data_IF_273608909559
#
_entry.id   IF_273608909559
#
_cell.length_a   1.000
_cell.length_b   1.000
_cell.length_c   1.000
_cell.angle_alpha   90.00
_cell.angle_beta   90.00
_cell.angle_gamma   90.00
#
_symmetry.space_group_name_H-M   'P 1'
#
loop_
_entity.id
_entity.type
_entity.pdbx_description
1 polymer ?
#
# COMPACT_ATOMS: atom_id res chain seq x y z
N UNK A 1 -22.65 -13.50 89.59
CA UNK A 1 -22.03 -12.04 88.37
C UNK A 1 -22.79 -12.70 87.13
N UNK A 2 -23.08 -11.43 86.89
CA UNK A 2 -23.66 -11.18 85.31
C UNK A 2 -22.78 -10.81 84.14
N UNK A 3 -22.50 -11.42 83.12
CA UNK A 3 -21.99 -10.96 82.22
C UNK A 3 -23.00 -11.09 81.22
N UNK A 4 -23.85 -10.04 80.66
CA UNK A 4 -25.06 -10.25 79.62
C UNK A 4 -23.57 -9.92 78.12
N UNK A 5 -23.73 -10.91 77.11
CA UNK A 5 -22.68 -10.43 75.79
C UNK A 5 -24.41 -9.91 75.13
N UNK A 6 -23.85 -8.48 74.37
CA UNK A 6 -24.94 -8.40 73.69
C UNK A 6 -24.51 -8.29 72.32
N UNK A 7 -25.27 -8.75 71.91
CA UNK A 7 -25.15 -8.94 70.18
C UNK A 7 -25.18 -7.66 69.23
N UNK A 8 -24.60 -7.31 68.80
CA UNK A 8 -25.48 -5.54 67.91
C UNK A 8 -25.17 -6.48 66.66
N UNK A 9 -26.98 -6.42 65.78
CA UNK A 9 -26.80 -6.38 64.63
C UNK A 9 -26.53 -5.40 63.84
N UNK A 10 -25.70 -5.44 63.22
CA UNK A 10 -25.19 -4.20 61.93
C UNK A 10 -26.09 -4.38 60.92
N UNK A 11 -27.10 -3.26 60.70
CA UNK A 11 -28.20 -3.07 59.24
C UNK A 11 -27.27 -2.75 58.43
N UNK A 12 -26.44 -3.42 57.35
CA UNK A 12 -26.28 -2.85 56.12
C UNK A 12 -27.19 -2.30 55.38
N UNK A 13 -27.13 -0.83 55.46
CA UNK A 13 -27.52 -0.43 54.47
C UNK A 13 -27.18 -0.11 53.08
N UNK A 14 -27.88 -1.63 52.00
CA UNK A 14 -27.24 -1.09 50.60
C UNK A 14 -28.03 0.06 50.09
N UNK A 15 -26.97 1.01 49.68
CA UNK A 15 -27.62 1.94 48.74
C UNK A 15 -27.70 1.64 47.20
N UNK A 16 -28.89 1.11 46.85
CA UNK A 16 -28.72 1.15 45.10
C UNK A 16 -28.09 2.51 44.65
N UNK A 17 -27.24 2.49 44.25
CA UNK A 17 -26.35 3.96 43.51
C UNK A 17 -26.91 3.29 42.10
N UNK A 18 -27.76 4.24 41.12
CA UNK A 18 -27.97 4.15 39.89
C UNK A 18 -26.75 4.57 39.14
N UNK A 19 -26.11 3.76 39.01
CA UNK A 19 -24.75 4.39 37.63
C UNK A 19 -25.69 4.77 36.51
N UNK A 20 -25.89 6.10 36.68
CA UNK A 20 -26.11 7.11 35.49
C UNK A 20 -24.57 6.53 34.40
N UNK A 21 -25.10 6.26 33.41
CA UNK A 21 -24.00 5.50 32.73
C UNK A 21 -24.24 7.54 31.61
N UNK A 22 -22.91 7.74 31.96
CA UNK A 22 -22.32 9.01 30.97
C UNK A 22 -22.92 8.54 29.69
N UNK A 23 -23.28 9.43 28.93
CA UNK A 23 -23.59 9.20 27.35
C UNK A 23 -21.88 8.96 26.71
N UNK A 24 -22.10 8.10 26.38
CA UNK A 24 -20.90 7.28 25.53
C UNK A 24 -20.63 8.36 23.87
N UNK A 25 -19.37 9.86 24.11
CA UNK A 25 -19.12 10.64 23.33
C UNK A 25 -18.48 9.27 22.10
N UNK A 26 -20.10 9.52 21.02
CA UNK A 26 -19.16 8.93 20.02
C UNK A 26 -17.80 8.89 19.71
N UNK A 27 -16.87 8.39 19.09
CA UNK A 27 -15.75 8.61 18.71
C UNK A 27 -15.93 10.06 17.51
N UNK A 28 -15.02 10.59 17.62
CA UNK A 28 -14.54 11.30 16.69
C UNK A 28 -14.50 11.10 15.37
N UNK A 29 -15.31 11.42 14.16
CA UNK A 29 -15.35 11.44 12.42
C UNK A 29 -14.50 11.89 12.03
N UNK A 30 -14.24 11.20 10.71
CA UNK A 30 -13.41 12.42 9.89
C UNK A 30 -14.20 13.68 9.94
N UNK A 31 -13.96 14.77 9.37
CA UNK A 31 -14.80 16.12 8.77
C UNK A 31 -14.37 16.54 7.80
N UNK A 32 -14.79 16.92 6.84
CA UNK A 32 -14.78 17.19 5.34
C UNK A 32 -14.04 18.40 5.40
N UNK A 33 -12.86 18.35 4.34
CA UNK A 33 -12.36 19.32 3.86
C UNK A 33 -12.72 20.26 2.46
N UNK A 34 -12.56 21.54 1.98
CA UNK A 34 -12.60 21.89 0.52
C UNK A 34 -11.51 21.15 -0.38
N UNK A 35 -12.58 20.08 -1.37
CA UNK A 35 -11.19 18.89 -2.08
C UNK A 35 -10.31 20.15 -2.89
N UNK A 36 -11.45 21.35 -3.53
CA UNK A 36 -10.82 22.22 -4.43
C UNK A 36 -9.63 22.11 -3.82
N UNK A 37 -9.00 22.10 -2.69
CA UNK A 37 -7.67 22.81 -2.35
C UNK A 37 -6.38 22.01 -2.56
N UNK A 38 -6.65 20.89 -3.30
CA UNK A 38 -5.88 19.48 -3.61
C UNK A 38 -6.35 19.65 -4.96
N UNK A 39 -4.74 19.41 -5.80
CA UNK A 39 -4.70 19.11 -7.37
C UNK A 39 -3.28 18.10 -7.62
N UNK A 40 -3.50 17.18 -8.48
CA UNK A 40 -2.10 16.77 -9.31
C UNK A 40 -2.07 17.36 -10.46
N UNK A 41 -0.72 17.19 -10.71
CA UNK A 41 -0.04 17.57 -12.33
C UNK A 41 0.60 16.10 -12.41
N UNK A 42 -0.34 15.92 -13.74
CA UNK A 42 0.74 14.49 -14.23
C UNK A 42 1.21 14.80 -15.85
N UNK A 43 2.32 14.06 -15.94
CA UNK A 43 3.58 13.70 -16.67
C UNK A 43 3.51 12.66 -17.08
N UNK A 44 2.59 11.71 -18.39
CA UNK A 44 3.55 10.47 -18.59
C UNK A 44 4.20 10.28 -19.61
N UNK A 45 5.05 11.10 -20.47
CA UNK A 45 5.65 11.30 -21.24
C UNK A 45 7.26 11.89 -21.18
N UNK A 46 7.29 12.13 -20.01
CA UNK A 46 8.54 12.76 -19.30
C UNK A 46 9.52 11.69 -20.03
N UNK A 47 9.69 10.52 -19.81
CA UNK A 47 10.70 9.45 -20.23
C UNK A 47 10.53 8.59 -21.71
N UNK A 48 9.45 8.72 -22.30
CA UNK A 48 9.06 8.41 -23.68
C UNK A 48 10.39 7.80 -24.40
N UNK A 49 11.39 9.25 -24.74
CA UNK A 49 12.23 8.96 -25.63
C UNK A 49 13.02 7.69 -25.34
N UNK A 50 14.02 7.90 -23.93
CA UNK A 50 14.76 7.22 -23.36
C UNK A 50 14.11 5.64 -23.22
N UNK A 51 12.54 5.58 -22.76
CA UNK A 51 12.08 4.11 -22.55
C UNK A 51 11.70 3.43 -24.10
N UNK A 52 11.99 4.47 -24.91
CA UNK A 52 11.34 3.79 -26.26
C UNK A 52 12.99 3.03 -26.41
N UNK A 53 14.04 3.69 -26.35
CA UNK A 53 15.37 3.16 -26.84
C UNK A 53 15.54 2.23 -25.68
N UNK A 54 15.17 2.59 -24.58
CA UNK A 54 15.53 0.77 -23.62
C UNK A 54 14.77 0.08 -24.16
N UNK A 55 13.76 0.10 -24.42
CA UNK A 55 12.73 -1.24 -24.68
C UNK A 55 13.13 -1.98 -26.38
N UNK A 56 13.98 -0.98 -27.03
CA UNK A 56 14.40 -1.71 -28.16
C UNK A 56 15.79 -2.18 -28.14
N UNK A 57 16.20 -1.67 -27.13
CA UNK A 57 18.20 -1.95 -26.75
C UNK A 57 17.94 -3.72 -25.56
N UNK A 58 17.01 -3.26 -24.83
CA UNK A 58 16.89 -4.46 -23.71
C UNK A 58 15.96 -5.20 -23.98
N UNK A 59 14.96 -5.09 -24.85
CA UNK A 59 13.91 -5.44 -24.93
C UNK A 59 12.74 -6.24 -23.28
N UNK A 60 11.56 -6.33 -24.25
CA UNK A 60 9.91 -6.45 -22.80
C UNK A 60 10.34 -7.74 -22.83
N UNK A 61 9.75 -8.16 -21.60
CA UNK A 61 8.63 -9.64 -21.38
C UNK A 61 7.04 -8.76 -20.48
N UNK A 62 6.57 -9.55 -20.68
CA UNK A 62 4.63 -9.54 -20.52
C UNK A 62 4.78 -9.97 -19.04
N UNK A 63 4.06 -9.55 -18.65
CA UNK A 63 3.45 -10.17 -16.67
C UNK A 63 3.69 -11.29 -16.92
N UNK A 64 2.92 -12.39 -17.68
CA UNK A 64 2.78 -14.06 -17.41
C UNK A 64 4.11 -14.49 -18.38
N UNK A 65 5.14 -13.90 -18.49
CA UNK A 65 5.91 -14.61 -19.30
C UNK A 65 7.20 -13.87 -17.61
N UNK A 66 6.91 -13.00 -17.14
CA UNK A 66 7.65 -12.85 -15.33
C UNK A 66 7.52 -13.83 -14.78
N UNK A 67 6.06 -13.96 -14.74
CA UNK A 67 5.39 -15.01 -13.60
C UNK A 67 6.12 -16.75 -13.80
N UNK A 68 5.92 -16.96 -15.27
CA UNK A 68 6.27 -17.99 -15.98
C UNK A 68 8.11 -18.55 -15.01
N UNK A 69 8.87 -17.31 -15.33
CA UNK A 69 10.00 -16.96 -15.11
C UNK A 69 10.16 -16.83 -13.18
N UNK A 70 8.70 -17.02 -12.08
CA UNK A 70 8.93 -16.79 -11.07
C UNK A 70 9.96 -17.93 -10.25
N UNK A 71 10.84 -17.38 -9.22
CA UNK A 71 11.65 -18.02 -8.59
C UNK A 71 12.03 -17.92 -6.90
N UNK A 72 11.21 -17.93 -6.31
CA UNK A 72 11.25 -17.30 -5.31
C UNK A 72 9.68 -18.03 -4.64
N UNK A 73 9.82 -18.88 -3.74
CA UNK A 73 8.77 -19.73 -3.27
C UNK A 73 7.66 -18.93 -1.75
N UNK A 74 6.26 -18.78 -2.20
CA UNK A 74 6.01 -18.43 -1.00
C UNK A 74 5.81 -19.46 -0.04
N UNK A 75 6.06 -18.59 1.39
CA UNK A 75 5.76 -19.73 2.53
C UNK A 75 4.10 -19.69 2.77
N UNK A 76 3.99 -20.67 3.82
CA UNK A 76 2.12 -20.57 4.57
C UNK A 76 2.20 -19.15 5.81
N UNK A 77 1.33 -18.87 5.88
CA UNK A 77 1.33 -17.94 7.08
C UNK A 77 1.10 -19.00 8.31
N UNK A 78 2.30 -18.61 9.53
CA UNK A 78 2.16 -19.43 10.52
C UNK A 78 1.05 -19.45 11.38
N UNK A 79 1.26 -20.79 12.08
CA UNK A 79 -0.56 -21.21 12.69
C UNK A 79 -0.66 -19.91 13.89
N UNK A 80 0.45 -19.45 14.33
CA UNK A 80 -0.24 -18.61 15.46
C UNK A 80 -0.52 -17.32 14.76
N UNK A 81 -0.36 -16.80 13.56
CA UNK A 81 -0.78 -15.82 12.70
C UNK A 81 -2.61 -15.54 13.20
N UNK A 82 -3.00 -14.87 13.95
CA UNK A 82 -4.28 -14.67 13.82
C UNK A 82 -4.37 -13.47 13.59
N UNK A 83 -5.59 -12.94 12.77
CA UNK A 83 -6.40 -11.53 12.99
C UNK A 83 -7.86 -11.54 12.39
N UNK A 84 -8.77 -11.33 13.36
CA UNK A 84 -9.98 -10.98 12.75
C UNK A 84 -10.81 -11.17 11.48
N UNK A 85 -11.41 -12.22 10.75
CA UNK A 85 -12.25 -12.44 9.43
C UNK A 85 -10.59 -12.79 8.69
N UNK A 86 -9.63 -13.31 8.94
CA UNK A 86 -8.76 -13.88 8.38
C UNK A 86 -9.46 -14.98 7.18
N UNK A 87 -9.07 -14.99 5.62
CA UNK A 87 -9.24 -15.83 4.97
C UNK A 87 -8.10 -16.51 4.66
N UNK A 88 -6.94 -16.06 4.39
CA UNK A 88 -5.73 -16.59 3.90
C UNK A 88 -4.87 -15.47 3.68
N UNK A 89 -3.92 -15.99 3.42
CA UNK A 89 -2.07 -15.29 2.92
C UNK A 89 -1.39 -16.30 2.78
N UNK A 90 -0.14 -15.26 2.85
CA UNK A 90 1.04 -16.03 2.33
C UNK A 90 2.58 -15.59 3.39
N UNK A 91 3.63 -16.10 3.19
CA UNK A 91 4.92 -15.23 3.45
C UNK A 91 5.86 -15.36 2.45
N UNK A 92 6.50 -14.55 2.77
CA UNK A 92 7.96 -14.29 1.34
C UNK A 92 9.01 -15.63 2.40
N UNK A 93 9.87 -15.68 1.42
CA UNK A 93 10.96 -16.77 1.89
C UNK A 93 11.34 -16.65 2.70
N UNK A 94 11.90 -17.76 3.30
CA UNK A 94 13.01 -16.91 4.23
C UNK A 94 13.43 -15.81 4.22
N UNK A 95 14.63 -16.06 3.25
CA UNK A 95 15.72 -14.76 2.42
C UNK A 95 14.32 -13.41 3.30
N UNK A 96 14.02 -13.11 2.06
CA UNK A 96 13.20 -11.70 2.58
C UNK A 96 12.14 -11.46 3.55
N UNK A 97 11.80 -12.70 4.02
CA UNK A 97 11.27 -12.67 5.80
C UNK A 97 12.49 -12.00 6.78
N UNK A 98 13.71 -12.57 6.72
CA UNK A 98 14.40 -12.13 7.74
C UNK A 98 15.76 -10.90 7.43
N UNK A 99 15.27 -10.69 5.94
CA UNK A 99 15.88 -9.24 5.49
C UNK A 99 15.86 -8.20 6.68
N UNK A 100 16.62 -7.84 7.05
CA UNK A 100 16.57 -6.45 7.61
C UNK A 100 17.26 -5.19 6.86
N UNK A 101 17.92 -5.49 5.86
CA UNK A 101 17.59 -4.23 4.93
C UNK A 101 16.42 -3.95 3.81
N UNK A 102 15.63 -5.19 3.72
CA UNK A 102 14.56 -4.77 2.63
C UNK A 102 13.10 -4.59 3.45
N UNK A 103 12.20 -4.21 3.37
CA UNK A 103 11.15 -3.76 4.18
C UNK A 103 10.02 -3.78 2.98
N UNK A 104 8.35 -4.59 2.75
CA UNK A 104 7.39 -4.44 2.12
C UNK A 104 6.69 -3.31 2.96
N UNK A 105 5.88 -2.41 2.13
CA UNK A 105 5.42 -0.92 2.33
C UNK A 105 3.88 -1.34 1.53
N UNK A 106 3.58 -0.80 0.23
CA UNK A 106 2.15 -0.95 -0.08
C UNK A 106 2.17 -2.19 -0.82
N UNK A 107 0.61 -2.32 -1.09
CA UNK A 107 -0.06 -3.31 -1.39
C UNK A 107 -1.04 -2.91 -2.45
N UNK A 108 -1.41 -3.65 -3.53
CA UNK A 108 -2.64 -3.89 -4.69
C UNK A 108 -2.55 -5.08 -5.49
N UNK A 109 -3.16 -5.27 -5.79
CA UNK A 109 -4.01 -6.55 -6.25
C UNK A 109 -4.20 -6.91 -8.15
N UNK A 110 -4.11 -7.77 -8.74
CA UNK A 110 -5.06 -7.73 -10.54
C UNK A 110 -6.11 -7.56 -10.10
N UNK A 111 -7.24 -7.57 -9.05
CA UNK A 111 -7.96 -7.02 -9.14
C UNK A 111 -8.41 -5.45 -9.15
N UNK A 112 -7.65 -4.57 -8.11
CA UNK A 112 -7.29 -3.12 -8.69
C UNK A 112 -6.96 -2.58 -10.33
N UNK A 113 -6.88 -3.70 -11.05
CA UNK A 113 -6.09 -3.81 -12.08
C UNK A 113 -7.24 -3.91 -13.11
N UNK A 114 -8.08 -4.74 -13.34
CA UNK A 114 -9.02 -4.99 -13.96
C UNK A 114 -10.48 -5.34 -13.95
N UNK A 115 -10.62 -5.30 -12.31
CA UNK A 115 -11.90 -5.75 -11.91
C UNK A 115 -12.12 -7.19 -11.69
N UNK A 116 -13.39 -7.48 -11.62
CA UNK A 116 -13.47 -8.53 -11.75
C UNK A 116 -13.81 -9.42 -13.10
N UNK A 117 -13.78 -8.57 -14.28
CA UNK A 117 -13.61 -8.50 -15.67
C UNK A 117 -11.99 -10.02 -15.94
N UNK A 118 -12.64 -10.87 -16.22
CA UNK A 118 -11.56 -12.32 -16.51
C UNK A 118 -11.21 -13.06 -15.08
N UNK A 119 -12.26 -12.88 -14.26
CA UNK A 119 -11.59 -13.26 -12.55
C UNK A 119 -10.94 -12.46 -11.64
N UNK A 120 -10.76 -10.97 -12.45
CA UNK A 120 -9.55 -10.36 -11.31
C UNK A 120 -8.01 -11.17 -12.23
N UNK A 121 -8.52 -11.48 -13.32
CA UNK A 121 -6.67 -12.32 -13.81
C UNK A 121 -6.15 -10.87 -14.64
N UNK A 122 -4.84 -10.50 -14.67
CA UNK A 122 -4.17 -9.53 -15.44
C UNK A 122 -3.37 -10.61 -16.28
N UNK A 123 -3.22 -10.56 -17.49
CA UNK A 123 -2.36 -11.77 -18.22
C UNK A 123 -2.79 -12.56 -17.52
N UNK A 124 -3.01 -13.50 -17.48
CA UNK A 124 -3.49 -14.84 -16.91
C UNK A 124 -3.40 -15.23 -15.71
N UNK A 125 -2.73 -14.10 -14.70
CA UNK A 125 -2.80 -14.19 -13.67
C UNK A 125 -3.52 -13.89 -12.61
N UNK A 126 -4.25 -14.56 -11.21
CA UNK A 126 -4.41 -13.61 -10.45
C UNK A 126 -3.10 -13.12 -9.22
N UNK A 127 -2.97 -11.82 -9.01
CA UNK A 127 -1.59 -11.35 -8.67
C UNK A 127 -1.79 -10.48 -7.46
N UNK A 128 -0.61 -10.53 -6.50
CA UNK A 128 -0.92 -9.96 -5.08
C UNK A 128 0.17 -8.81 -5.84
N UNK A 129 0.32 -7.47 -5.57
CA UNK A 129 1.56 -7.07 -5.87
C UNK A 129 1.72 -5.86 -4.37
N UNK A 130 3.17 -6.05 -3.62
CA UNK A 130 3.65 -5.66 -3.04
C UNK A 130 5.27 -4.55 -3.63
N UNK A 131 4.79 -3.26 -3.25
CA UNK A 131 5.71 -2.78 -3.51
C UNK A 131 6.92 -2.12 -1.91
N UNK A 132 8.21 -1.81 -2.15
CA UNK A 132 9.56 -2.33 -1.22
C UNK A 132 10.45 -1.28 -0.89
N UNK A 133 11.13 -1.21 -0.20
CA UNK A 133 12.18 -0.41 -0.69
C UNK A 133 13.42 -1.62 0.15
N UNK A 134 14.64 -0.65 -0.11
CA UNK A 134 15.90 -1.23 0.20
C UNK A 134 17.10 -0.65 0.98
N UNK A 135 17.74 -0.35 1.84
CA UNK A 135 18.69 -0.33 2.54
C UNK A 135 20.01 0.06 2.14
N UNK A 136 20.85 0.73 2.44
CA UNK A 136 22.13 0.14 2.08
C UNK A 136 22.79 -1.01 2.94
N UNK A 137 22.52 -0.43 4.48
CA UNK A 137 23.00 -1.54 5.39
C UNK A 137 21.25 -1.69 6.44
N UNK A 138 21.70 -2.46 7.01
CA UNK A 138 20.03 -2.78 8.25
C UNK A 138 20.48 -0.92 9.22
N UNK A 139 19.05 -0.20 9.02
CA UNK A 139 18.89 1.33 9.57
C UNK A 139 19.53 2.40 8.84
N UNK A 140 20.17 1.21 7.66
CA UNK A 140 20.54 2.41 6.66
C UNK A 140 19.43 3.75 5.86
N UNK A 141 20.25 4.58 4.92
CA UNK A 141 19.72 4.90 3.89
C UNK A 141 19.26 4.21 3.04
N UNK A 142 17.95 4.37 2.35
CA UNK A 142 17.23 4.36 1.10
C UNK A 142 17.84 4.26 0.20
N UNK A 143 18.27 2.74 -0.48
CA UNK A 143 18.90 2.89 -1.62
C UNK A 143 18.07 2.60 -2.78
N UNK A 144 16.99 1.43 -3.09
CA UNK A 144 16.36 0.96 -3.73
C UNK A 144 14.85 0.65 -3.89
N UNK A 145 13.98 0.76 -4.96
CA UNK A 145 12.67 0.30 -4.89
C UNK A 145 12.49 -0.72 -5.59
N UNK A 146 11.58 -1.48 -5.22
CA UNK A 146 11.26 -2.66 -5.97
C UNK A 146 9.32 -3.03 -5.84
N UNK A 147 9.00 -3.69 -7.11
CA UNK A 147 7.34 -4.51 -6.68
C UNK A 147 7.94 -5.96 -6.64
N UNK A 148 7.14 -6.52 -5.93
CA UNK A 148 7.36 -8.36 -5.86
C UNK A 148 5.63 -8.37 -6.63
N UNK A 149 5.62 -9.44 -7.29
CA UNK A 149 4.34 -10.26 -8.01
C UNK A 149 4.36 -11.53 -7.45
N UNK A 150 3.10 -11.21 -6.62
CA UNK A 150 3.31 -12.83 -6.18
C UNK A 150 1.85 -13.47 -6.72
N UNK A 151 1.90 -14.55 -7.40
CA UNK A 151 0.47 -15.61 -7.96
C UNK A 151 -0.37 -15.75 -6.57
N UNK A 152 -1.51 -15.43 -7.18
CA UNK A 152 -2.37 -16.01 -6.11
C UNK A 152 -3.45 -16.79 -6.68
N UNK A 153 -3.45 -17.14 -8.08
CA UNK A 153 -4.52 -18.08 -8.66
C UNK A 153 -3.36 -19.69 -8.37
N UNK A 154 -4.56 -20.24 -8.38
CA UNK A 154 -4.49 -21.68 -7.48
C UNK A 154 -4.01 -22.70 -8.99
N UNK A 155 -3.89 -22.00 -10.14
CA UNK A 155 -3.44 -22.82 -10.95
C UNK A 155 -1.78 -22.33 -11.49
N UNK A 156 -1.45 -21.75 -10.37
CA UNK A 156 0.02 -21.14 -10.45
C UNK A 156 0.77 -21.97 -9.33
N UNK A 157 2.01 -22.25 -9.14
CA UNK A 157 2.81 -22.91 -8.18
C UNK A 157 2.58 -21.38 -6.97
N UNK A 158 2.99 -21.72 -6.07
CA UNK A 158 2.64 -20.81 -4.85
C UNK A 158 4.41 -19.70 -4.73
N UNK A 159 4.31 -18.74 -5.94
CA UNK A 159 5.50 -18.52 -5.86
C UNK A 159 5.42 -17.00 -6.42
N UNK A 160 6.14 -16.05 -6.57
CA UNK A 160 6.76 -14.58 -6.52
C UNK A 160 8.18 -14.29 -7.63
N UNK A 161 7.85 -13.23 -7.72
CA UNK A 161 9.16 -12.54 -8.84
C UNK A 161 9.35 -11.44 -8.10
N UNK A 162 10.76 -10.38 -8.00
CA UNK A 162 11.35 -9.44 -7.97
C UNK A 162 11.35 -8.79 -9.33
N UNK A 163 10.58 -7.51 -9.24
CA UNK A 163 10.93 -6.71 -9.83
C UNK A 163 11.53 -5.00 -9.92
N UNK A 164 12.74 -4.93 -10.24
CA UNK A 164 13.24 -3.56 -9.96
C UNK A 164 12.83 -2.43 -10.35
N UNK A 165 12.19 -1.16 -9.12
CA UNK A 165 11.68 -0.15 -9.84
C UNK A 165 12.91 0.77 -10.34
N UNK A 166 12.95 1.49 -11.35
CA UNK A 166 14.15 2.05 -12.04
C UNK A 166 13.70 3.13 -12.48
N UNK A 167 14.70 4.26 -12.17
CA UNK A 167 14.73 5.91 -13.35
C UNK A 167 15.16 6.15 -14.74
N UNK A 168 14.72 5.74 -15.26
CA UNK A 168 15.54 6.57 -16.68
C UNK A 168 16.18 7.64 -16.75
N UNK A 169 17.54 7.10 -17.55
CA UNK A 169 18.44 8.20 -17.32
C UNK A 169 19.13 8.05 -19.05
N UNK A 170 20.29 9.22 -19.15
CA UNK A 170 21.23 9.68 -20.47
C UNK A 170 19.94 9.78 -21.50
N UNK A 171 20.19 9.23 -23.08
CA UNK A 171 19.36 9.64 -24.07
C UNK A 171 19.10 8.92 -24.60
N UNK A 172 17.83 9.09 -26.11
CA UNK A 172 17.76 7.97 -26.59
C UNK A 172 18.87 7.24 -27.74
N UNK A 173 20.33 8.03 -27.83
CA UNK A 173 20.94 7.26 -28.20
C UNK A 173 21.84 6.47 -27.66
N UNK A 174 22.01 6.69 -26.15
CA UNK A 174 22.69 6.23 -24.75
C UNK A 174 21.69 6.24 -23.75
N UNK A 175 20.88 4.97 -23.82
CA UNK A 175 19.47 4.91 -22.42
C UNK A 175 20.01 4.62 -22.06
N UNK A 176 19.72 4.44 -20.91
CA UNK A 176 20.43 3.74 -19.06
C UNK A 176 19.16 4.17 -18.20
N UNK A 177 19.06 3.24 -17.07
CA UNK A 177 19.06 3.46 -16.08
C UNK A 177 19.67 4.23 -14.34
N UNK A 178 18.87 4.01 -13.57
CA UNK A 178 19.09 4.11 -12.33
C UNK A 178 18.12 3.69 -11.21
N UNK A 179 18.48 3.52 -9.55
CA UNK A 179 18.06 3.05 -8.53
C UNK A 179 17.13 3.95 -8.46
N UNK A 180 15.93 4.09 -7.84
CA UNK A 180 14.77 5.26 -6.97
C UNK A 180 15.28 4.43 -5.53
N UNK A 181 15.53 5.29 -5.20
CA UNK A 181 15.73 5.52 -3.35
C UNK A 181 14.56 5.97 -2.62
N UNK A 182 13.81 5.29 -2.90
CA UNK A 182 12.36 5.79 -2.17
C UNK A 182 11.33 4.47 -1.21
N UNK A 183 10.92 5.48 -0.02
CA UNK A 183 10.16 4.56 0.61
C UNK A 183 8.80 3.74 0.37
N UNK A 184 8.35 3.90 -1.15
CA UNK A 184 7.50 3.32 -1.64
C UNK A 184 6.03 3.01 -0.79
N UNK A 185 5.88 4.02 -0.35
CA UNK A 185 4.80 3.57 1.20
C UNK A 185 3.50 2.85 0.74
N UNK A 186 3.22 2.94 -0.38
CA UNK A 186 1.64 2.69 -1.19
C UNK A 186 2.36 2.87 -2.74
N UNK A 187 1.52 1.66 -3.05
CA UNK A 187 1.21 0.78 -4.48
C UNK A 187 0.13 1.02 -4.97
N UNK A 188 -0.62 1.47 -6.05
CA UNK A 188 -2.18 1.32 -6.75
C UNK A 188 -2.02 0.94 -8.22
N UNK A 189 -2.60 -0.63 -8.21
CA UNK A 189 -2.84 -0.79 -9.76
C UNK A 189 -4.19 -0.38 -10.62
N UNK A 190 -3.64 0.21 -11.59
CA UNK A 190 -5.13 0.44 -12.33
C UNK A 190 -5.03 0.71 -13.71
N UNK A 191 -5.17 -0.80 -14.36
CA UNK A 191 -5.37 -0.95 -16.11
C UNK A 191 -4.06 -1.23 -16.22
N UNK A 192 -3.03 -0.85 -17.08
CA UNK A 192 -1.62 -1.14 -17.33
C UNK A 192 -0.58 -0.42 -16.08
N UNK A 193 -0.97 0.51 -15.74
CA UNK A 193 -0.43 1.51 -14.96
C UNK A 193 -0.21 0.88 -13.72
N UNK A 194 0.93 0.65 -12.81
CA UNK A 194 1.38 0.97 -11.60
C UNK A 194 1.57 2.34 -11.11
N UNK A 195 1.31 3.12 -9.66
CA UNK A 195 1.07 4.53 -8.92
C UNK A 195 2.16 3.77 -8.05
N UNK A 196 2.96 4.25 -7.73
CA UNK A 196 3.81 4.18 -6.30
C UNK A 196 3.60 5.48 -5.91
N UNK A 197 3.62 5.58 -4.54
CA UNK A 197 3.71 6.84 -3.48
C UNK A 197 5.22 7.04 -3.57
N UNK A 198 5.29 8.43 -3.61
CA UNK A 198 6.80 9.27 -3.17
C UNK A 198 6.50 10.05 -1.60
N UNK A 199 6.83 9.73 -0.75
CA UNK A 199 6.42 10.48 -0.09
C UNK A 199 6.51 11.66 0.47
N UNK A 200 7.02 12.46 -0.28
CA UNK A 200 7.14 14.03 -0.07
C UNK A 200 7.19 14.69 -2.22
N UNK A 201 6.45 13.73 -3.12
CA UNK A 201 7.02 13.99 -3.87
C UNK A 201 5.40 13.99 -4.91
N UNK A 202 4.09 13.01 -4.42
CA UNK A 202 3.34 12.95 -4.48
C UNK A 202 3.52 11.44 -5.53
N UNK A 203 3.50 10.48 -6.71
CA UNK A 203 3.26 9.44 -7.08
C UNK A 203 4.63 9.24 -7.99
N UNK A 204 4.99 7.96 -8.65
CA UNK A 204 5.92 7.87 -9.88
C UNK A 204 4.52 6.89 -10.39
N UNK A 205 5.12 6.92 -11.58
CA UNK A 205 4.32 5.66 -12.57
C UNK A 205 5.00 5.27 -13.41
N UNK A 206 4.57 3.71 -13.17
CA UNK A 206 4.87 2.72 -14.16
C UNK A 206 4.06 2.02 -14.97
N UNK A 207 4.61 1.03 -16.15
CA UNK A 207 3.86 0.82 -17.22
C UNK A 207 4.34 -0.63 -17.20
N UNK A 208 3.08 -1.80 -16.64
CA UNK A 208 3.63 -3.13 -16.66
C UNK A 208 3.76 -3.80 -17.98
N UNK A 209 3.36 -3.20 -19.30
CA UNK A 209 4.08 -3.57 -20.43
C UNK A 209 5.59 -3.38 -21.09
N UNK A 210 5.53 -2.47 -19.94
CA UNK A 210 7.25 -2.15 -20.32
C UNK A 210 8.43 -2.83 -19.66
N UNK A 211 8.04 -3.85 -18.95
CA UNK A 211 8.75 -4.69 -18.39
C UNK A 211 10.03 -5.15 -19.12
N UNK A 212 11.37 -4.50 -18.76
CA UNK A 212 12.56 -4.87 -19.53
C UNK A 212 13.23 -6.23 -19.18
N UNK A 213 13.88 -6.32 -19.60
CA UNK A 213 14.68 -7.89 -19.11
C UNK A 213 15.88 -7.22 -18.86
N UNK A 214 16.76 -7.42 -17.97
CA UNK A 214 18.44 -7.52 -17.76
C UNK A 214 19.04 -8.65 -17.54
N UNK A 215 20.58 -8.31 -17.60
CA UNK A 215 21.56 -10.10 -17.27
C UNK A 215 21.93 -9.89 -16.38
N UNK A 216 21.55 -11.07 -15.45
CA UNK A 216 22.06 -11.71 -14.52
C UNK A 216 23.36 -11.57 -13.75
N UNK A 217 24.60 -11.95 -14.99
CA UNK A 217 25.58 -12.72 -15.13
C UNK A 217 26.71 -11.35 -14.46
N UNK A 218 25.93 -10.28 -14.08
CA UNK A 218 26.72 -9.18 -13.41
C UNK A 218 27.18 -9.36 -12.04
N UNK A 219 27.30 -8.48 -10.93
CA UNK A 219 27.25 -8.25 -9.41
C UNK A 219 26.19 -7.65 -8.91
N UNK A 220 25.64 -7.74 -7.36
CA UNK A 220 24.96 -6.95 -6.69
C UNK A 220 24.86 -5.53 -7.15
N UNK A 221 26.33 -5.08 -7.26
CA UNK A 221 26.75 -3.65 -7.43
C UNK A 221 26.20 -2.90 -8.66
N UNK A 222 26.70 -3.68 -9.55
CA UNK A 222 25.96 -3.20 -11.20
C UNK A 222 24.38 -2.41 -11.50
N UNK A 223 24.97 -1.72 -12.27
CA UNK A 223 23.03 -1.31 -12.56
C UNK A 223 23.70 -0.33 -13.86
N UNK A 224 22.69 -0.27 -14.91
CA UNK A 224 22.35 0.31 -16.16
C UNK A 224 22.92 -0.52 -17.22
N UNK A 225 23.30 0.48 -18.16
CA UNK A 225 24.62 0.26 -19.43
C UNK A 225 25.84 -0.31 -19.26
N UNK A 226 25.79 -1.44 -19.87
CA UNK A 226 27.56 -1.99 -19.62
C UNK A 226 28.02 -1.78 -21.31
N UNK A 227 28.14 -2.73 -21.71
CA UNK A 227 28.82 -2.95 -23.25
C UNK A 227 27.56 -3.69 -24.17
N UNK A 228 27.99 -2.80 -25.33
CA UNK A 228 26.67 -3.63 -26.83
C UNK A 228 25.11 -3.03 -26.14
N UNK A 229 24.10 -4.18 -25.47
CA UNK A 229 22.89 -4.16 -25.59
C UNK A 229 22.89 -4.68 -24.54
N UNK A 230 23.73 -5.02 -23.10
CA UNK A 230 23.96 -5.43 -22.24
C UNK A 230 23.44 -4.72 -20.68
N UNK A 231 22.25 -4.72 -20.08
CA UNK A 231 22.03 -3.70 -18.87
C UNK A 231 22.18 -4.99 -17.91
N UNK A 232 22.75 -4.30 -16.98
CA UNK A 232 22.62 -5.14 -15.15
C UNK A 232 21.31 -4.10 -14.27
N UNK A 233 21.46 -5.12 -13.50
CA UNK A 233 20.22 -4.56 -12.36
C UNK A 233 20.51 -4.73 -11.14
N UNK A 234 21.47 -4.96 -10.30
CA UNK A 234 22.01 -5.58 -9.21
C UNK A 234 21.48 -7.48 -8.73
N UNK A 235 21.82 -8.28 -10.11
CA UNK A 235 21.12 -8.97 -10.63
C UNK A 235 19.85 -9.92 -10.73
N UNK A 236 19.07 -8.93 -10.85
CA UNK A 236 17.91 -8.54 -10.85
C UNK A 236 17.66 -8.95 -12.46
N UNK A 237 16.44 -9.98 -13.14
CA UNK A 237 16.74 -10.46 -14.74
C UNK A 237 15.57 -9.60 -14.85
N UNK A 238 14.91 -8.60 -14.45
CA UNK A 238 13.63 -7.70 -14.61
C UNK A 238 14.00 -6.60 -13.78
N UNK A 239 13.99 -4.84 -14.86
CA UNK A 239 13.42 -3.97 -14.13
C UNK A 239 12.27 -3.42 -14.73
N UNK A 240 11.46 -2.30 -13.97
CA UNK A 240 10.16 -1.63 -14.43
C UNK A 240 10.69 -0.43 -14.38
N UNK A 241 11.06 0.83 -15.98
CA UNK A 241 11.17 2.13 -15.65
C UNK A 241 10.16 2.83 -15.43
N UNK A 242 10.41 3.84 -14.90
CA UNK A 242 9.22 4.95 -14.45
C UNK A 242 8.52 5.64 -15.90
N UNK A 243 7.53 5.07 -16.18
CA UNK A 243 7.19 6.27 -17.25
C UNK A 243 6.56 7.66 -17.06
N UNK A 244 6.01 8.05 -15.85
CA UNK A 244 5.50 9.43 -15.35
C UNK A 244 5.81 9.34 -14.02
N UNK A 245 5.64 10.68 -13.81
CA UNK A 245 5.21 11.52 -12.54
C UNK A 245 4.21 12.40 -12.61
N UNK A 246 3.45 12.39 -11.26
CA UNK A 246 2.47 13.07 -11.03
C UNK A 246 3.08 13.44 -9.54
N UNK A 247 2.46 15.15 -9.56
CA UNK A 247 3.18 15.43 -8.46
C UNK A 247 1.68 16.12 -7.35
N UNK A 248 1.45 16.65 -6.54
CA UNK A 248 0.74 17.33 -5.86
C UNK A 248 0.77 18.70 -5.29
N UNK A 249 -0.20 19.31 -5.34
CA UNK A 249 -0.23 20.57 -4.82
C UNK A 249 -1.53 21.04 -4.32
N UNK A 250 -1.21 21.85 -3.24
CA UNK A 250 -2.31 22.44 -2.54
C UNK A 250 -2.55 23.87 -1.92
N UNK A 251 -3.45 24.33 -1.97
CA UNK A 251 -3.61 26.05 -1.72
C UNK A 251 -4.44 25.93 0.28
N UNK A 252 -4.35 24.69 0.77
CA UNK A 252 -4.06 24.80 2.17
C UNK A 252 -2.84 25.37 2.66
N UNK A 253 -1.86 25.44 2.60
CA UNK A 253 -0.56 25.95 2.94
C UNK A 253 0.20 24.67 3.46
N UNK A 254 -0.24 23.55 3.52
CA UNK A 254 0.78 22.49 3.67
C UNK A 254 1.16 21.36 3.14
N UNK A 255 2.28 21.20 2.44
CA UNK A 255 2.42 19.55 0.95
C UNK A 255 1.68 18.58 2.07
N UNK A 256 1.48 17.97 1.16
CA UNK A 256 0.43 16.23 1.27
C UNK A 256 2.18 15.65 1.78
N UNK A 257 1.75 14.82 3.05
CA UNK A 257 2.99 13.60 3.35
C UNK A 257 2.13 12.45 2.80
N UNK A 258 3.01 11.63 1.56
CA UNK A 258 2.17 10.63 0.94
C UNK A 258 2.43 9.34 1.80
N UNK A 259 1.80 8.61 3.06
CA UNK A 259 2.24 7.30 2.97
C UNK A 259 1.63 5.90 2.46
N UNK A 260 -0.01 5.74 2.08
CA UNK A 260 -0.33 4.92 1.45
C UNK A 260 -1.38 5.55 0.29
N UNK A 261 -1.30 4.62 -0.84
CA UNK A 261 -2.40 5.03 -1.77
C UNK A 261 -3.14 3.90 -1.99
N UNK A 262 -4.43 3.60 -2.92
CA UNK A 262 -5.13 2.08 -3.07
C UNK A 262 -6.04 2.81 -3.88
N UNK A 263 -6.76 1.78 -4.84
CA UNK A 263 -7.78 2.19 -6.08
C UNK A 263 -9.27 1.88 -5.04
N UNK A 264 -9.92 2.69 -5.84
CA UNK A 264 -11.83 2.83 -4.89
C UNK A 264 -12.28 2.61 -6.62
N UNK A 265 -12.52 1.03 -6.62
CA UNK A 265 -12.75 0.93 -8.48
C UNK A 265 -14.24 0.92 -8.41
N UNK A 266 -15.02 1.56 -7.65
CA UNK A 266 -16.04 1.70 -7.39
C UNK A 266 -16.59 3.27 -8.59
N UNK A 267 -15.50 4.58 -8.16
CA UNK A 267 -15.13 5.81 -7.81
C UNK A 267 -14.59 6.47 -9.07
N UNK A 268 -13.79 4.50 -9.48
CA UNK A 268 -12.53 5.12 -10.65
C UNK A 268 -11.59 6.02 -10.23
N UNK A 269 -11.01 6.35 -8.56
CA UNK A 269 -10.24 6.99 -8.20
C UNK A 269 -8.67 6.50 -7.20
N UNK A 270 -7.89 7.05 -7.36
CA UNK A 270 -6.79 6.71 -6.15
C UNK A 270 -7.24 7.52 -4.98
N UNK A 271 -7.26 6.77 -3.99
CA UNK A 271 -7.49 7.56 -2.39
C UNK A 271 -6.43 7.49 -1.69
N UNK A 272 -5.72 8.20 -0.93
CA UNK A 272 -4.48 8.28 -0.07
C UNK A 272 -4.87 8.82 0.98
N UNK A 273 -3.31 8.62 2.27
CA UNK A 273 -3.83 8.96 3.01
C UNK A 273 -2.45 9.43 3.55
N UNK A 274 -2.51 10.34 4.88
CA UNK A 274 -0.96 10.74 5.27
C UNK A 274 -0.44 10.19 6.26
N UNK A 275 0.61 10.07 6.45
CA UNK A 275 1.41 9.84 7.72
C UNK A 275 1.86 11.25 8.21
N UNK A 276 1.18 11.54 9.52
CA UNK A 276 1.57 12.41 10.37
C UNK A 276 1.36 11.77 11.93
N UNK A 277 1.58 12.65 12.55
CA UNK A 277 1.78 12.20 14.12
C UNK A 277 1.29 13.61 14.80
N UNK A 278 1.10 13.49 16.03
CA UNK A 278 -0.04 14.65 17.00
C UNK A 278 1.16 15.51 17.59
N UNK A 279 2.28 14.86 18.08
CA UNK A 279 3.49 15.73 18.15
C UNK A 279 4.33 14.87 18.04
N UNK A 280 6.01 15.43 18.43
CA UNK A 280 7.27 14.57 18.72
C UNK A 280 7.90 14.01 16.83
N UNK A 281 7.15 13.96 15.96
CA UNK A 281 7.93 13.30 15.02
C UNK A 281 9.03 14.30 14.20
N UNK A 282 10.10 13.79 13.92
CA UNK A 282 11.59 14.53 12.90
C UNK A 282 10.89 15.04 11.44
N UNK A 283 10.89 13.49 11.41
CA UNK A 283 10.94 13.16 9.91
C UNK A 283 9.45 13.70 9.02
N UNK A 284 8.12 13.49 9.69
CA UNK A 284 6.95 13.86 9.57
C UNK A 284 6.16 14.62 9.98
N UNK A 285 4.96 15.28 9.37
CA UNK A 285 4.64 16.23 10.16
C UNK A 285 3.22 16.19 11.67
N UNK A 286 3.67 16.91 12.19
CA UNK A 286 3.14 16.85 13.24
C UNK A 286 1.67 17.76 12.98
N UNK A 287 0.77 17.31 12.63
CA UNK A 287 -0.49 17.97 12.27
C UNK A 287 -1.60 16.81 12.10
N UNK A 288 -3.08 16.94 12.30
CA UNK A 288 -3.94 15.87 12.34
C UNK A 288 -3.79 15.30 10.55
N UNK A 289 -4.05 14.20 9.80
CA UNK A 289 -3.61 13.51 8.87
C UNK A 289 -4.77 14.02 7.68
N UNK A 290 -4.84 13.94 6.63
CA UNK A 290 -5.83 13.93 5.52
C UNK A 290 -6.11 12.90 4.78
N UNK A 291 -6.52 12.38 4.13
CA UNK A 291 -6.92 11.77 2.99
C UNK A 291 -7.59 12.18 2.01
N UNK A 292 -7.47 12.11 0.72
CA UNK A 292 -7.78 12.69 -0.21
C UNK A 292 -8.05 11.62 -1.71
N UNK A 293 -9.15 11.72 -2.28
CA UNK A 293 -9.58 11.13 -3.15
C UNK A 293 -9.29 12.10 -4.34
N UNK A 294 -8.77 11.22 -5.57
CA UNK A 294 -8.75 11.83 -6.47
C UNK A 294 -9.00 11.39 -7.95
N UNK A 295 -10.29 11.37 -8.80
CA UNK A 295 -10.92 10.90 -9.66
C UNK A 295 -9.65 10.53 -10.93
N UNK A 296 -10.23 9.37 -11.39
CA UNK A 296 -10.02 9.21 -12.99
C UNK A 296 -10.73 10.26 -13.84
N UNK A 297 -10.53 10.39 -14.86
CA UNK A 297 -11.57 10.66 -16.21
C UNK A 297 -12.19 9.29 -16.27
N UNK A 298 -13.72 10.11 -16.86
CA UNK A 298 -14.48 9.12 -17.42
C UNK A 298 -13.93 7.70 -18.17
N UNK A 299 -13.79 6.57 -17.98
CA UNK A 299 -13.00 5.70 -19.12
C UNK A 299 -11.28 5.74 -19.33
N UNK A 300 -10.28 6.46 -18.62
CA UNK A 300 -9.31 6.59 -18.48
C UNK A 300 -8.80 5.56 -17.06
N UNK A 301 -7.56 5.17 -17.33
CA UNK A 301 -7.33 4.35 -16.28
C UNK A 301 -5.65 5.29 -15.86
N UNK A 302 -5.53 6.56 -16.70
CA UNK A 302 -4.96 7.71 -16.06
C UNK A 302 -5.30 9.25 -16.10
N UNK A 303 -4.25 9.60 -14.80
CA UNK A 303 -5.19 10.74 -14.87
C UNK A 303 -4.79 11.95 -15.52
N UNK A 304 -5.72 12.78 -16.02
CA UNK A 304 -5.86 14.03 -16.69
C UNK A 304 -4.50 14.98 -16.23
N UNK A 305 -3.71 16.07 -17.37
CA UNK A 305 -2.66 16.39 -17.48
C UNK A 305 -2.39 17.66 -15.63
N UNK A 306 -4.07 18.09 -15.51
CA UNK A 306 -4.46 18.41 -13.88
C UNK A 306 -5.89 18.36 -13.50
N UNK A 307 -5.86 16.84 -12.29
CA UNK A 307 -6.77 16.83 -11.84
C UNK A 307 -6.78 17.64 -10.53
N UNK A 308 -8.28 17.92 -10.31
CA UNK A 308 -8.95 18.11 -8.59
C UNK A 308 -9.10 17.21 -8.15
N UNK A 309 -9.31 17.23 -6.96
CA UNK A 309 -9.96 15.94 -5.44
C UNK A 309 -10.98 16.45 -5.85
N UNK A 310 -11.92 15.08 -5.79
CA UNK A 310 -13.48 14.83 -5.51
C UNK A 310 -13.95 14.70 -4.12
N UNK A 311 -13.19 14.32 -3.20
CA UNK A 311 -12.93 14.71 -1.98
C UNK A 311 -12.01 14.64 -0.75
N UNK A 312 -12.01 15.50 0.37
CA UNK A 312 -11.24 15.75 1.27
C UNK A 312 -11.64 15.55 2.38
N UNK A 313 -10.63 14.57 3.45
CA UNK A 313 -11.35 14.59 4.77
C UNK A 313 -9.87 15.00 5.40
N UNK A 314 -10.00 15.65 6.70
CA UNK A 314 -9.57 15.50 7.89
C UNK A 314 -9.56 14.55 8.95
N UNK A 315 -8.62 13.71 9.32
CA UNK A 315 -8.99 12.40 9.89
C UNK A 315 -8.35 12.98 11.43
N UNK A 316 -9.23 12.39 12.20
CA UNK A 316 -8.62 12.18 14.22
C UNK A 316 -7.66 11.24 14.67
N UNK A 317 -7.48 10.51 13.46
CA UNK A 317 -6.19 8.81 13.91
C UNK A 317 -4.57 9.80 13.06
N UNK A 318 -4.11 8.64 14.09
CA UNK A 318 -2.69 8.91 13.46
C UNK A 318 -1.69 8.04 12.78
N UNK A 319 -0.35 8.59 12.46
CA UNK A 319 0.53 7.15 11.91
C UNK A 319 -0.47 6.32 11.33
N UNK A 320 -0.80 6.97 10.20
CA UNK A 320 -1.66 6.02 9.07
C UNK A 320 -0.55 5.27 8.17
N UNK A 321 -0.75 4.07 8.26
CA UNK A 321 -0.04 3.36 6.68
C UNK A 321 -0.51 2.85 6.02
N UNK A 322 -1.81 2.79 6.24
CA UNK A 322 -2.65 2.21 4.87
C UNK A 322 -4.14 3.12 4.89
N UNK A 323 -4.68 3.08 3.88
CA UNK A 323 -5.37 3.44 3.05
C UNK A 323 -6.27 2.66 2.09
N UNK A 324 -7.84 1.73 2.45
CA UNK A 324 -8.21 1.75 1.35
C UNK A 324 -9.98 2.38 1.52
N UNK A 325 -10.54 2.47 0.12
CA UNK A 325 -12.12 3.07 -0.14
C UNK A 325 -12.65 2.05 -1.14
N UNK A 326 -14.37 1.66 -0.98
CA UNK A 326 -14.85 1.37 -1.85
C UNK A 326 -16.15 1.68 -1.07
N UNK A 327 -17.12 1.99 -2.54
CA UNK A 327 -18.62 2.36 -1.96
C UNK A 327 -18.54 3.39 -0.95
N UNK A 328 -17.91 4.65 -1.13
CA UNK A 328 -17.89 5.57 0.13
C UNK A 328 -17.82 5.17 1.88
N UNK A 329 -17.44 3.81 1.71
CA UNK A 329 -16.73 3.34 3.06
C UNK A 329 -14.85 3.52 3.15
N UNK A 330 -14.66 4.08 3.93
CA UNK A 330 -12.57 3.82 4.17
C UNK A 330 -12.37 3.29 5.18
N UNK A 331 -11.23 3.07 5.40
CA UNK A 331 -10.73 1.88 6.21
C UNK A 331 -9.15 3.03 6.28
N UNK A 332 -8.66 2.94 7.32
CA UNK A 332 -7.33 3.05 7.59
C UNK A 332 -6.21 2.33 8.45
N UNK A 333 -5.03 2.01 8.75
CA UNK A 333 -4.50 1.11 9.68
C UNK A 333 -3.46 1.98 9.87
N UNK A 334 -3.32 1.76 11.58
CA UNK A 334 -1.88 2.45 12.22
C UNK A 334 -1.37 1.50 12.88
N UNK A 335 -0.23 1.20 12.35
CA UNK A 335 0.89 -0.19 12.95
C UNK A 335 1.16 0.00 14.15
N UNK A 336 1.40 1.30 14.46
CA UNK A 336 1.79 1.34 15.98
C UNK A 336 0.37 1.16 17.10
N UNK A 337 -0.65 1.78 16.59
CA UNK A 337 -1.72 1.72 17.69
C UNK A 337 -2.51 0.43 17.76
N UNK A 338 -2.05 -0.30 16.34
CA UNK A 338 -2.86 -1.93 16.59
C UNK A 338 -3.56 -1.81 16.37
N UNK A 339 -4.15 -0.48 15.01
CA UNK A 339 -5.85 -0.36 14.80
C UNK A 339 -6.01 -0.31 13.97
N UNK A 340 -7.17 -1.00 13.17
CA UNK A 340 -7.68 -0.25 11.63
C UNK A 340 -9.20 0.58 12.48
N UNK A 341 -8.90 1.29 10.94
CA UNK A 341 -10.19 2.00 11.48
C UNK A 341 -11.38 2.18 10.50
N UNK A 342 -12.27 2.27 10.85
CA UNK A 342 -13.55 2.42 9.54
C UNK A 342 -14.14 3.51 9.77
N UNK A 343 -14.76 4.21 8.37
CA UNK A 343 -15.52 5.41 8.62
C UNK A 343 -16.38 4.90 7.48
N UNK A 344 -17.69 5.22 7.35
CA UNK A 344 -18.61 5.65 6.47
C UNK A 344 -19.41 7.10 7.24
N UNK A 345 -19.77 8.09 5.51
CA UNK A 345 -20.94 9.02 6.04
C UNK A 345 -22.07 8.71 6.82
N UNK A 346 -23.11 7.66 6.21
CA UNK A 346 -23.86 6.71 6.82
C UNK A 346 -23.84 6.06 8.52
N UNK A 347 -22.80 5.82 8.25
CA UNK A 347 -22.61 5.13 10.10
C UNK A 347 -21.79 5.76 10.99
N UNK A 348 -21.25 6.51 10.35
CA UNK A 348 -20.10 6.91 11.71
C UNK A 348 -18.52 6.11 11.66
N UNK A 349 -17.85 6.48 12.34
CA UNK A 349 -16.53 5.75 12.55
C UNK A 349 -17.05 4.27 13.31
N UNK A 350 -15.80 3.49 13.06
CA UNK A 350 -15.96 2.27 13.87
C UNK A 350 -14.19 1.77 14.03
N UNK A 351 -13.65 1.44 15.29
CA UNK A 351 -12.11 0.93 15.37
C UNK A 351 -12.28 -0.20 15.94
N UNK A 352 -11.22 -1.52 15.21
CA UNK A 352 -10.88 -2.64 15.32
C UNK A 352 -9.43 -2.74 15.56
N UNK A 353 -9.10 -3.92 16.26
CA UNK A 353 -8.00 -4.62 16.90
C UNK A 353 -7.41 -5.20 15.47
N UNK A 354 -6.40 -4.56 14.99
CA UNK A 354 -5.84 -4.87 13.97
C UNK A 354 -3.76 -5.24 13.96
N UNK A 355 -3.10 -5.75 13.47
CA UNK A 355 -1.49 -6.21 13.30
C UNK A 355 -0.63 -5.22 13.84
N UNK A 356 0.13 -5.26 14.32
CA UNK A 356 1.66 -4.67 14.55
C UNK A 356 2.20 -4.75 13.13
N UNK A 357 2.66 -3.22 12.91
CA UNK A 357 3.75 -3.54 11.72
C UNK A 357 2.68 -3.60 10.07
N UNK A 358 1.74 -3.46 10.27
CA UNK A 358 1.05 -3.68 9.21
C UNK A 358 1.07 -2.21 8.37
N UNK A 359 1.18 -2.61 7.10
CA UNK A 359 1.31 -1.72 5.80
C UNK A 359 0.41 -1.56 4.83
N UNK A 360 -0.18 -1.07 4.33
CA UNK A 360 -1.16 -0.48 2.92
C UNK A 360 -2.40 -1.30 3.08
N UNK A 361 -3.65 -0.83 1.96
CA UNK A 361 -4.49 -1.62 2.39
C UNK A 361 -5.12 -1.58 0.80
N UNK A 362 -5.32 -2.45 0.26
CA UNK A 362 -6.08 -3.04 -0.96
C UNK A 362 -7.34 -3.84 -1.16
N UNK A 363 -8.86 -2.97 -1.72
CA UNK A 363 -9.86 -3.61 -1.86
C UNK A 363 -9.82 -4.71 -3.37
N UNK A 364 -10.32 -5.63 -2.43
CA UNK A 364 -10.75 -6.85 -3.46
C UNK A 364 -11.87 -7.56 -3.52
N UNK A 365 -12.55 -6.83 -4.36
CA UNK A 365 -14.13 -6.95 -4.86
C UNK A 365 -14.21 -8.45 -5.63
N UNK A 366 -15.34 -9.31 -5.24
CA UNK A 366 -15.53 -10.12 -5.34
C UNK A 366 -17.43 -10.27 -5.80
N UNK A 367 -17.73 -10.90 -7.48
CA UNK A 367 -18.94 -11.33 -7.23
C UNK A 367 -19.66 -12.42 -6.71
N UNK A 368 -18.68 -13.44 -6.22
CA UNK A 368 -18.99 -15.07 -6.24
C UNK A 368 -18.42 -15.17 -4.72
N UNK A 369 -17.86 -14.42 -3.70
CA UNK A 369 -17.64 -14.77 -2.95
C UNK A 369 -17.31 -13.45 -1.99
N UNK A 370 -16.94 -13.60 -0.88
CA UNK A 370 -16.70 -12.66 0.05
C UNK A 370 -15.74 -11.48 -0.79
N UNK A 371 -16.10 -10.22 -0.39
CA UNK A 371 -15.24 -9.10 -0.83
C UNK A 371 -14.43 -9.09 0.79
N UNK A 372 -13.02 -8.93 0.28
CA UNK A 372 -11.41 -8.84 0.73
C UNK A 372 -10.90 -7.45 0.94
N UNK A 373 -10.80 -7.54 2.31
CA UNK A 373 -9.22 -6.25 2.41
C UNK A 373 -8.10 -7.01 2.50
N UNK A 374 -7.11 -6.73 1.90
CA UNK A 374 -5.51 -7.47 1.49
C UNK A 374 -4.40 -6.10 2.11
N UNK A 375 -3.64 -7.14 2.81
CA UNK A 375 -2.80 -5.90 4.15
C UNK A 375 -1.52 -6.64 3.31
N UNK A 376 -0.76 -6.17 4.09
CA UNK A 376 0.61 -6.75 4.87
C UNK A 376 1.69 -6.32 6.00
N UNK A 377 2.33 -6.91 6.13
CA UNK A 377 3.66 -6.48 7.59
C UNK A 377 5.00 -6.17 7.01
N UNK A 378 5.42 -5.56 7.29
CA UNK A 378 6.83 -4.77 7.31
C UNK A 378 8.05 -5.76 8.20
N UNK A 379 7.36 -5.91 9.22
CA UNK A 379 8.28 -6.20 10.27
C UNK A 379 9.29 -7.96 9.94
N UNK A 380 10.67 -7.21 10.46
CA UNK A 380 11.17 -8.48 10.01
C UNK A 380 11.02 -9.60 10.89
N UNK A 381 10.82 -11.00 10.20
CA UNK A 381 10.52 -12.12 10.43
C UNK A 381 9.02 -12.48 10.34
N UNK A 382 8.41 -11.33 10.32
CA UNK A 382 6.77 -11.20 10.37
C UNK A 382 6.01 -10.67 8.94
N UNK A 383 6.54 -10.92 8.27
CA UNK A 383 6.64 -10.46 7.04
C UNK A 383 5.27 -11.29 5.63
N UNK A 384 4.08 -10.84 6.88
CA UNK A 384 2.92 -11.76 6.32
C UNK A 384 2.17 -10.78 5.43
N UNK A 385 1.71 -11.59 4.12
CA UNK A 385 0.18 -10.77 3.27
C UNK A 385 -0.90 -11.60 3.53
N UNK A 386 -1.61 -10.83 3.63
CA UNK A 386 -3.48 -11.72 4.34
C UNK A 386 -4.32 -10.89 3.97
N UNK A 387 -5.26 -11.66 3.60
CA UNK A 387 -6.23 -11.14 3.33
C UNK A 387 -7.57 -11.36 4.21
N UNK A 388 -8.30 -10.38 4.86
CA UNK A 388 -9.59 -10.46 5.60
C UNK A 388 -10.88 -10.11 4.91
N UNK A 389 -11.99 -11.02 5.89
CA UNK A 389 -12.79 -10.57 5.07
C UNK A 389 -13.82 -9.26 5.47
N UNK A 390 -13.91 -8.35 4.26
CA UNK A 390 -14.32 -6.98 4.18
C UNK A 390 -14.96 -6.54 5.56
N UNK A 391 -16.08 -7.53 5.36
CA UNK A 391 -17.34 -7.53 6.17
C UNK A 391 -16.93 -7.69 7.71
N UNK A 392 -16.06 -8.29 8.24
CA UNK A 392 -15.31 -8.16 9.87
C UNK A 392 -14.98 -6.43 10.15
N UNK A 393 -15.10 -5.84 8.56
CA UNK A 393 -14.26 -4.32 9.52
C UNK A 393 -14.98 -3.06 8.67
N UNK A 394 -16.84 -3.78 8.39
CA UNK A 394 -17.54 -3.16 8.21
C UNK A 394 -18.18 -2.60 9.19
N UNK A 395 -19.17 -1.55 8.90
CA UNK A 395 -20.75 -1.26 10.11
C UNK A 395 -21.85 -2.05 9.49
#
# INVERSE_FOLDING_TARGET
MSVRRSSLLALALVTAGTLVAAPAFAAAGPTTLPAGQFTLSANYTQFDAVNSALVSKAGTAPVHTVMDNANLDRAPLPSSFSVAGLSGGFRFDSGDNSDCKSYPQGITTSRDAVGTAGSGNYDGHQLVVTSWYTDTACGGAQQRSRVILADWDATYPDKYRKILLVQPTGTAAAPDFKDIPIHAGGVSWYGDYLYVADTGHGMRVFDLRKILKTDTGGTADQIGHQSGNTYYAHNYAYVLPQVGTITASTTSGTALAWSSISLDRVSKSIVMAEYTCPSGCADYPNRPPRAIRFPFASGATTFAAATTASQALQLPWYKLNGVASHNGRWWFNSSGDKKLYYWASATGPATHAWVGGGESLSYWEDTANADLLWSLQETVGSRNVFAVKQATYGA
#
